data_IF_071015732192
#
_entry.id   IF_071015732192
#
_cell.length_a   1.000
_cell.length_b   1.000
_cell.length_c   1.000
_cell.angle_alpha   90.00
_cell.angle_beta   90.00
_cell.angle_gamma   90.00
#
_symmetry.space_group_name_H-M   'P 1'
#
loop_
_entity.id
_entity.type
_entity.pdbx_description
1 polymer ?
#
# COMPACT_ATOMS: atom_id res chain seq x y z
N UNK A 1 11.18 -58.89 -42.19
CA UNK A 1 10.61 -57.55 -42.75
C UNK A 1 10.94 -56.63 -41.70
N UNK A 2 11.52 -55.84 -42.82
CA UNK A 2 12.25 -54.83 -42.16
C UNK A 2 11.39 -52.54 -42.36
N UNK A 3 12.02 -51.99 -41.31
CA UNK A 3 11.87 -50.68 -41.35
C UNK A 3 12.04 -50.37 -39.58
N UNK A 4 13.19 -49.78 -38.78
CA UNK A 4 14.05 -48.95 -39.51
C UNK A 4 13.39 -47.38 -39.01
N UNK A 5 14.52 -46.60 -37.70
CA UNK A 5 14.88 -45.51 -37.61
C UNK A 5 14.20 -44.38 -38.13
N UNK A 6 13.74 -43.24 -37.01
CA UNK A 6 14.21 -41.88 -36.98
C UNK A 6 14.02 -41.00 -38.02
N UNK A 7 13.09 -39.99 -37.44
CA UNK A 7 13.10 -38.66 -38.34
C UNK A 7 12.58 -37.58 -37.24
N UNK A 8 13.48 -37.12 -36.49
CA UNK A 8 13.69 -35.90 -36.13
C UNK A 8 13.06 -34.38 -36.99
N UNK A 9 12.04 -33.92 -37.09
CA UNK A 9 12.43 -32.31 -37.81
C UNK A 9 12.18 -31.43 -36.89
N UNK A 10 13.41 -30.88 -36.64
CA UNK A 10 13.09 -29.82 -35.62
C UNK A 10 12.49 -28.49 -36.25
N UNK A 11 11.37 -27.93 -35.71
CA UNK A 11 10.66 -26.46 -35.69
C UNK A 11 11.39 -25.10 -35.30
N UNK A 12 12.51 -24.69 -35.85
CA UNK A 12 13.17 -24.00 -35.78
C UNK A 12 12.44 -22.56 -36.77
N UNK A 13 11.51 -22.25 -35.99
CA UNK A 13 11.18 -20.58 -36.36
C UNK A 13 11.82 -19.95 -34.96
N UNK A 14 12.80 -18.70 -35.83
CA UNK A 14 13.91 -17.74 -35.45
C UNK A 14 12.32 -16.87 -35.49
N UNK A 15 11.98 -16.40 -34.85
CA UNK A 15 11.35 -14.81 -34.46
C UNK A 15 12.31 -13.83 -34.30
N UNK A 16 12.86 -13.44 -34.77
CA UNK A 16 14.18 -11.52 -34.60
C UNK A 16 13.15 -10.80 -34.93
N UNK A 17 12.33 -10.33 -33.75
CA UNK A 17 11.92 -8.90 -33.67
C UNK A 17 12.75 -8.46 -33.04
N UNK A 18 13.64 -7.36 -33.88
CA UNK A 18 13.83 -6.18 -33.86
C UNK A 18 13.54 -5.19 -33.43
N UNK A 19 13.71 -4.70 -32.12
CA UNK A 19 13.12 -3.75 -31.29
C UNK A 19 14.62 -3.08 -31.07
N UNK A 20 14.19 -2.02 -32.30
CA UNK A 20 14.92 -0.57 -31.77
C UNK A 20 14.42 0.37 -31.06
N UNK A 21 14.42 -0.37 -29.95
CA UNK A 21 14.07 0.96 -28.56
C UNK A 21 15.69 1.86 -28.55
N UNK A 22 16.19 2.91 -29.22
CA UNK A 22 17.01 3.83 -28.68
C UNK A 22 16.96 4.25 -26.80
N UNK A 23 17.74 3.72 -26.11
CA UNK A 23 17.93 3.66 -25.06
C UNK A 23 19.79 4.71 -24.87
N UNK A 24 19.51 5.83 -25.44
CA UNK A 24 20.51 7.27 -25.21
C UNK A 24 19.56 8.58 -25.39
N UNK A 25 18.81 8.88 -23.68
CA UNK A 25 19.08 10.28 -23.88
C UNK A 25 18.09 10.81 -22.45
N UNK A 26 18.56 10.12 -21.64
CA UNK A 26 18.05 10.57 -20.23
C UNK A 26 19.14 10.03 -19.30
N UNK A 27 20.22 11.21 -19.17
CA UNK A 27 21.36 11.30 -18.17
C UNK A 27 22.28 12.70 -18.48
N UNK A 28 21.28 13.68 -18.09
CA UNK A 28 21.92 14.69 -17.94
C UNK A 28 22.07 15.17 -16.46
N UNK A 29 23.01 14.71 -15.75
CA UNK A 29 23.57 15.58 -14.74
C UNK A 29 24.41 16.35 -14.20
N UNK A 30 24.06 17.80 -15.01
CA UNK A 30 24.80 18.99 -14.92
C UNK A 30 24.34 20.30 -15.41
N UNK A 31 23.16 20.77 -14.51
CA UNK A 31 22.95 22.26 -14.72
C UNK A 31 22.78 22.98 -13.04
N UNK A 32 23.37 23.39 -12.52
CA UNK A 32 23.60 24.16 -11.75
C UNK A 32 24.67 25.01 -11.08
N UNK A 33 25.00 25.70 -11.76
CA UNK A 33 26.75 26.85 -11.73
C UNK A 33 26.08 27.79 -10.57
N UNK A 34 26.69 27.53 -9.47
CA UNK A 34 26.68 28.92 -8.28
C UNK A 34 26.92 30.13 -8.91
N UNK A 35 26.08 31.34 -9.09
CA UNK A 35 26.89 32.74 -9.44
C UNK A 35 27.62 33.45 -8.61
N UNK A 36 28.85 33.33 -9.05
CA UNK A 36 29.94 34.16 -8.35
C UNK A 36 29.82 35.26 -7.54
N UNK A 37 30.45 35.68 -6.54
CA UNK A 37 30.55 37.49 -5.73
C UNK A 37 30.89 37.96 -6.58
N UNK A 38 30.83 38.94 -6.27
CA UNK A 38 31.01 40.44 -6.85
C UNK A 38 31.29 41.33 -5.78
N UNK A 39 32.81 42.04 -5.26
CA UNK A 39 32.65 42.85 -3.81
C UNK A 39 32.63 44.03 -3.45
N UNK A 40 32.30 44.38 -2.23
CA UNK A 40 32.39 45.75 -1.87
C UNK A 40 32.45 47.04 -2.17
N UNK A 41 31.27 48.24 -0.94
CA UNK A 41 32.34 48.38 -0.35
C UNK A 41 31.53 48.95 0.93
N UNK A 42 31.90 48.54 2.09
CA UNK A 42 31.02 49.43 3.68
C UNK A 42 31.43 50.39 4.04
N UNK A 43 30.52 51.47 4.43
CA UNK A 43 31.11 53.09 5.31
C UNK A 43 30.84 52.66 6.38
N UNK A 44 32.18 53.43 7.04
CA UNK A 44 32.13 53.89 8.23
C UNK A 44 31.13 53.85 9.57
N UNK A 45 31.28 54.11 10.92
CA UNK A 45 30.66 54.57 12.17
C UNK A 45 31.70 55.58 12.55
N UNK A 46 31.24 56.74 12.46
CA UNK A 46 31.23 58.01 13.70
C UNK A 46 29.89 58.94 13.26
N UNK A 47 29.75 59.51 14.74
CA UNK A 47 29.26 61.22 14.60
C UNK A 47 27.98 61.57 15.45
N UNK A 48 27.87 61.94 16.27
CA UNK A 48 26.67 62.25 16.82
C UNK A 48 25.15 63.17 16.50
N UNK A 49 24.23 63.28 16.91
CA UNK A 49 23.52 64.20 17.50
C UNK A 49 22.21 64.11 17.12
N UNK A 50 21.18 64.42 18.57
CA UNK A 50 19.81 64.49 18.62
C UNK A 50 18.64 64.52 17.58
N UNK A 51 17.73 63.92 17.45
CA UNK A 51 16.65 64.74 18.13
C UNK A 51 15.47 64.15 17.64
N UNK A 52 14.46 63.58 18.45
CA UNK A 52 12.58 63.45 18.41
C UNK A 52 12.17 62.70 17.46
N UNK A 53 11.26 61.50 18.32
CA UNK A 53 9.76 61.05 18.03
C UNK A 53 8.78 61.38 17.46
N UNK A 54 8.38 61.24 16.04
CA UNK A 54 7.39 60.51 16.12
C UNK A 54 6.46 59.43 16.54
N UNK A 55 5.87 58.74 16.94
CA UNK A 55 5.38 57.01 16.79
C UNK A 55 4.66 56.83 15.75
N UNK A 56 4.21 55.80 14.57
CA UNK A 56 3.76 55.48 14.50
C UNK A 56 2.16 54.59 14.59
N UNK A 57 1.02 54.77 14.31
CA UNK A 57 -0.23 53.87 14.70
C UNK A 57 -0.11 52.49 14.84
N UNK A 58 -0.85 51.59 15.35
CA UNK A 58 -0.73 50.38 15.67
C UNK A 58 -1.66 49.81 14.76
N UNK A 59 -1.63 49.69 13.42
CA UNK A 59 -2.20 48.85 12.18
C UNK A 59 -2.50 47.44 12.69
N UNK A 60 -3.69 47.29 13.18
CA UNK A 60 -4.23 45.53 13.17
C UNK A 60 -4.68 45.24 12.25
N UNK A 61 -4.33 44.10 11.32
CA UNK A 61 -5.22 43.48 10.87
C UNK A 61 -4.36 42.38 9.81
N UNK A 62 -4.60 41.38 11.47
CA UNK A 62 -4.08 39.85 10.47
C UNK A 62 -5.26 39.37 9.47
N UNK A 63 -5.18 38.38 8.83
CA UNK A 63 -6.37 37.57 8.42
C UNK A 63 -6.84 36.73 8.94
N UNK A 64 -7.83 37.25 9.92
CA UNK A 64 -8.28 35.42 10.89
C UNK A 64 -8.57 34.61 9.74
N UNK A 65 -8.36 34.09 9.58
CA UNK A 65 -8.23 32.39 9.29
C UNK A 65 -9.59 31.44 9.86
N UNK A 66 -10.66 31.95 9.23
CA UNK A 66 -11.86 31.17 9.37
C UNK A 66 -11.86 29.47 9.22
N UNK A 67 -11.26 28.68 10.00
CA UNK A 67 -11.43 27.21 9.79
C UNK A 67 -13.16 27.27 9.83
N UNK A 68 -13.76 26.81 9.08
CA UNK A 68 -15.23 26.46 8.82
C UNK A 68 -15.06 25.31 9.57
N UNK A 69 -15.74 24.99 10.41
CA UNK A 69 -15.66 23.66 11.30
C UNK A 69 -16.10 22.04 10.37
N UNK A 70 -15.03 21.51 9.82
CA UNK A 70 -15.50 20.57 9.56
C UNK A 70 -16.53 19.97 10.85
N UNK A 71 -17.74 19.20 9.92
CA UNK A 71 -18.64 18.90 11.63
C UNK A 71 -17.77 17.63 11.56
N UNK A 72 -17.72 17.78 12.83
CA UNK A 72 -17.19 16.66 14.11
C UNK A 72 -17.89 15.61 14.03
N UNK A 73 -17.84 14.47 13.00
CA UNK A 73 -18.33 13.48 13.42
C UNK A 73 -18.59 12.46 14.49
N UNK A 74 -19.94 12.68 15.03
CA UNK A 74 -19.90 11.75 16.61
C UNK A 74 -19.28 10.82 16.15
N UNK A 75 -18.68 10.31 17.47
CA UNK A 75 -18.36 9.28 17.82
C UNK A 75 -19.25 7.73 17.67
N UNK A 76 -18.84 6.46 16.95
CA UNK A 76 -19.77 5.41 16.26
C UNK A 76 -19.50 4.87 17.98
N UNK A 77 -20.72 4.37 18.46
CA UNK A 77 -21.16 3.64 19.81
C UNK A 77 -21.05 2.18 19.25
N UNK A 78 -20.40 1.70 20.06
CA UNK A 78 -19.66 0.04 20.28
C UNK A 78 -21.13 -1.02 19.48
N UNK A 79 -22.36 -0.62 19.79
CA UNK A 79 -23.65 -1.05 19.57
C UNK A 79 -24.16 -1.06 18.06
N UNK A 80 -23.44 0.54 16.96
CA UNK A 80 -23.99 1.03 15.84
C UNK A 80 -22.77 0.11 15.38
N UNK A 81 -21.51 -0.28 15.90
CA UNK A 81 -20.77 -0.84 14.94
C UNK A 81 -20.77 -2.44 14.68
N UNK A 82 -21.60 -2.90 15.93
CA UNK A 82 -22.08 -4.06 15.78
C UNK A 82 -22.94 -4.32 14.87
N UNK A 83 -23.78 -3.34 14.66
CA UNK A 83 -24.80 -3.38 13.57
C UNK A 83 -24.42 -3.68 12.24
N UNK A 84 -23.84 -2.81 11.92
CA UNK A 84 -23.09 -2.64 11.25
C UNK A 84 -22.14 -3.82 10.02
N UNK A 85 -21.20 -4.47 11.25
CA UNK A 85 -20.45 -5.48 11.03
C UNK A 85 -22.13 -6.89 10.37
N UNK A 86 -22.72 -6.57 11.20
CA UNK A 86 -24.26 -7.82 11.13
C UNK A 86 -24.04 -7.69 10.25
N UNK A 87 -24.36 -6.47 9.21
CA UNK A 87 -25.13 -6.16 7.73
C UNK A 87 -24.04 -6.49 6.71
N UNK A 88 -23.01 -6.50 7.03
CA UNK A 88 -22.00 -6.08 5.97
C UNK A 88 -21.98 -8.07 5.42
N UNK A 89 -21.92 -7.70 3.85
CA UNK A 89 -21.52 -8.92 3.05
C UNK A 89 -20.18 -8.90 2.42
N UNK A 90 -19.52 -9.70 3.03
CA UNK A 90 -17.42 -9.91 2.70
C UNK A 90 -17.56 -10.69 1.63
N UNK A 91 -17.16 -10.32 0.55
CA UNK A 91 -16.30 -11.38 -0.64
C UNK A 91 -15.28 -11.46 -0.96
N UNK A 92 -14.68 -12.13 -0.72
CA UNK A 92 -12.97 -12.17 -0.96
C UNK A 92 -12.64 -12.36 -2.28
N UNK A 93 -11.56 -11.87 -3.17
CA UNK A 93 -11.52 -12.33 -4.21
C UNK A 93 -10.12 -12.98 -4.37
N UNK A 94 -10.17 -13.72 -5.07
CA UNK A 94 -8.36 -14.60 -5.43
C UNK A 94 -6.98 -13.62 -5.00
N UNK A 95 -6.44 -14.05 -4.25
CA UNK A 95 -5.13 -13.18 -3.64
C UNK A 95 -4.39 -13.78 -4.76
N UNK A 96 -3.36 -12.41 -5.19
CA UNK A 96 -2.47 -12.41 -6.17
C UNK A 96 -1.45 -12.29 -5.22
N UNK A 97 -0.12 -13.06 -6.31
CA UNK A 97 1.68 -12.30 -5.62
C UNK A 97 1.56 -13.62 -4.52
N UNK A 98 0.91 -14.40 -3.78
CA UNK A 98 1.09 -15.26 -2.94
C UNK A 98 1.09 -16.89 -3.46
N UNK A 99 2.11 -18.14 -2.98
CA UNK A 99 1.46 -18.85 -3.65
C UNK A 99 0.72 -19.77 -2.71
N UNK A 100 -0.02 -20.50 -3.33
CA UNK A 100 -1.24 -21.34 -3.18
C UNK A 100 -1.31 -21.57 -1.99
N UNK A 101 -0.23 -22.52 -1.25
CA UNK A 101 0.50 -22.68 -0.21
C UNK A 101 0.28 -21.90 1.22
N UNK A 102 0.49 -20.52 1.09
CA UNK A 102 0.91 -19.25 1.89
C UNK A 102 -0.74 -19.21 1.54
N UNK A 103 -1.60 -18.62 0.50
CA UNK A 103 -2.82 -18.53 0.19
C UNK A 103 -3.45 -19.33 0.73
N UNK A 104 -3.68 -20.73 1.17
CA UNK A 104 -4.50 -21.14 1.78
C UNK A 104 -4.62 -21.18 3.12
N UNK A 105 -3.91 -21.04 4.28
CA UNK A 105 -3.77 -20.61 5.43
C UNK A 105 -4.55 -19.31 6.17
N UNK A 106 -3.81 -18.06 4.71
CA UNK A 106 -4.54 -16.92 4.78
C UNK A 106 -6.29 -17.29 4.77
N UNK A 107 -6.24 -17.40 3.43
CA UNK A 107 -8.06 -17.27 2.90
C UNK A 107 -9.05 -17.75 4.32
N UNK A 108 -8.24 -19.11 4.85
CA UNK A 108 -9.37 -20.17 5.67
C UNK A 108 -9.31 -19.23 6.89
N UNK A 109 -8.41 -18.56 7.60
CA UNK A 109 -8.12 -17.76 8.85
C UNK A 109 -9.02 -16.44 8.72
N UNK A 110 -9.01 -15.76 7.59
CA UNK A 110 -10.33 -14.66 6.80
C UNK A 110 -11.30 -15.11 7.20
N UNK A 111 -11.84 -16.11 6.74
CA UNK A 111 -13.12 -16.83 6.30
C UNK A 111 -13.33 -16.91 8.06
N UNK A 112 -12.99 -17.64 8.51
CA UNK A 112 -12.90 -17.82 10.35
C UNK A 112 -13.01 -16.35 11.35
N UNK A 113 -12.11 -15.48 11.27
CA UNK A 113 -11.99 -13.91 11.53
C UNK A 113 -13.22 -13.18 11.63
N UNK A 114 -13.62 -13.24 10.00
CA UNK A 114 -14.83 -12.30 9.45
C UNK A 114 -16.37 -12.98 10.20
N UNK A 115 -16.24 -14.75 10.18
CA UNK A 115 -17.65 -14.89 10.88
C UNK A 115 -17.42 -14.79 12.29
N UNK A 116 -16.41 -14.86 13.08
CA UNK A 116 -15.92 -14.50 14.56
C UNK A 116 -16.48 -13.04 14.91
N UNK A 117 -16.17 -11.90 13.83
CA UNK A 117 -16.43 -10.40 14.20
C UNK A 117 -17.97 -10.55 13.51
N UNK A 118 -18.81 -10.89 13.26
CA UNK A 118 -19.92 -11.35 12.78
C UNK A 118 -20.51 -10.89 11.17
N UNK A 119 -19.64 -10.56 10.44
CA UNK A 119 -19.76 -10.20 9.13
C UNK A 119 -19.58 -11.90 8.09
N UNK A 120 -21.31 -11.66 6.86
CA UNK A 120 -21.31 -12.67 6.46
C UNK A 120 -20.53 -12.50 5.62
N UNK A 121 -20.12 -14.05 4.81
CA UNK A 121 -18.80 -14.27 3.83
C UNK A 121 -20.38 -14.26 2.82
N UNK A 122 -19.82 -13.70 1.30
CA UNK A 122 -20.53 -13.80 -0.13
C UNK A 122 -19.62 -14.66 -0.30
N UNK A 123 -20.07 -15.42 -1.28
CA UNK A 123 -19.28 -16.65 -2.52
C UNK A 123 -18.87 -15.78 -3.70
N UNK A 124 -18.00 -16.07 -4.35
CA UNK A 124 -17.12 -15.71 -5.26
C UNK A 124 -18.48 -14.88 -6.68
N UNK A 125 -19.37 -15.78 -6.95
CA UNK A 125 -20.27 -15.44 -7.79
C UNK A 125 -21.93 -14.57 -7.08
N UNK A 126 -21.52 -14.63 -5.76
CA UNK A 126 -22.99 -13.65 -5.18
C UNK A 126 -22.69 -12.10 -5.46
N UNK A 127 -23.83 -12.05 -6.02
CA UNK A 127 -24.11 -9.97 -6.51
C UNK A 127 -24.42 -9.82 -4.90
N UNK A 128 -24.62 -10.64 -4.02
CA UNK A 128 -25.12 -9.61 -2.79
C UNK A 128 -24.01 -9.28 -1.83
N UNK A 129 -23.10 -9.13 -2.38
CA UNK A 129 -21.17 -8.65 -1.60
C UNK A 129 -21.75 -7.31 -1.70
N UNK A 130 -21.63 -6.73 -0.07
CA UNK A 130 -21.85 -5.48 0.15
C UNK A 130 -20.16 -4.71 -0.30
N UNK A 131 -19.41 -5.63 0.26
CA UNK A 131 -17.84 -4.95 0.09
C UNK A 131 -17.39 -6.50 -0.85
N UNK A 132 -15.73 -6.20 -1.46
CA UNK A 132 -15.02 -7.04 -2.23
C UNK A 132 -13.97 -6.41 -1.25
N UNK A 133 -13.41 -7.72 -1.22
CA UNK A 133 -11.73 -7.60 -0.44
C UNK A 133 -10.90 -8.32 -1.48
N UNK A 134 -9.90 -7.31 -2.20
CA UNK A 134 -9.28 -8.24 -3.12
C UNK A 134 -7.58 -7.77 -2.33
N UNK A 135 -6.84 -9.10 -2.91
CA UNK A 135 -5.16 -9.17 -1.94
C UNK A 135 -4.12 -9.38 -2.74
N UNK A 136 -3.09 -8.48 -2.89
CA UNK A 136 -1.78 -8.53 -2.99
C UNK A 136 -0.90 -8.92 -2.26
N UNK A 137 -0.05 -9.69 -2.67
CA UNK A 137 1.18 -10.04 -1.64
C UNK A 137 2.78 -10.22 -2.28
N UNK A 138 3.48 -9.98 -1.71
CA UNK A 138 4.91 -10.08 -1.87
C UNK A 138 5.71 -10.40 -0.95
N UNK A 139 7.05 -10.83 -1.06
CA UNK A 139 7.83 -11.30 -0.10
C UNK A 139 9.43 -10.57 -0.46
N UNK A 140 10.14 -10.55 0.97
CA UNK A 140 11.02 -9.51 0.61
C UNK A 140 12.21 -10.55 1.54
N UNK A 141 13.17 -11.33 0.84
CA UNK A 141 14.21 -11.87 1.90
C UNK A 141 15.55 -11.44 2.32
N UNK A 142 15.75 -10.54 3.33
CA UNK A 142 16.83 -10.15 4.28
C UNK A 142 18.16 -11.63 4.89
N UNK A 143 19.21 -11.93 4.22
CA UNK A 143 19.71 -13.11 5.35
C UNK A 143 18.38 -14.22 4.99
N UNK A 144 18.14 -14.00 6.35
CA UNK A 144 17.81 -15.37 7.40
C UNK A 144 16.27 -14.83 7.67
N UNK A 145 15.57 -13.65 7.23
CA UNK A 145 14.52 -13.32 7.59
C UNK A 145 13.55 -13.13 5.91
N UNK A 146 12.26 -13.88 6.42
CA UNK A 146 10.83 -12.97 5.25
C UNK A 146 10.31 -11.96 5.57
N UNK A 147 10.24 -11.53 5.39
CA UNK A 147 9.08 -9.96 5.06
C UNK A 147 8.37 -9.98 4.29
N UNK A 148 6.61 -10.76 4.53
CA UNK A 148 5.61 -10.78 3.77
C UNK A 148 5.11 -8.97 3.96
N UNK A 149 4.95 -8.75 2.67
CA UNK A 149 4.22 -7.14 2.21
C UNK A 149 2.49 -7.26 1.78
N UNK A 150 1.88 -7.03 2.24
CA UNK A 150 0.82 -6.81 1.92
C UNK A 150 -0.06 -5.88 1.56
N UNK A 151 -1.07 -5.91 0.77
CA UNK A 151 -1.74 -4.75 0.54
C UNK A 151 -3.59 -5.16 0.35
N UNK A 152 -4.40 -4.49 0.29
CA UNK A 152 -5.78 -5.50 0.60
C UNK A 152 -7.08 -3.64 -0.04
N UNK A 153 -7.12 -3.60 -0.93
CA UNK A 153 -8.24 -3.16 -1.55
C UNK A 153 -9.45 -3.54 -1.14
N UNK A 154 -10.34 -2.38 -0.85
CA UNK A 154 -12.02 -2.59 0.01
C UNK A 154 -12.77 -1.76 -1.28
N UNK A 155 -13.78 -2.72 -2.07
CA UNK A 155 -13.99 -1.97 -3.10
C UNK A 155 -15.71 -2.15 -2.56
N UNK A 156 -16.94 -0.90 -3.24
CA UNK A 156 -17.95 -1.46 -3.07
C UNK A 156 -19.17 -2.28 -4.54
N UNK A 157 -19.86 -2.33 -4.55
CA UNK A 157 -20.32 -3.14 -5.39
C UNK A 157 -20.25 -2.69 -6.98
N UNK A 158 -20.27 -1.54 -6.96
CA UNK A 158 -20.05 -0.61 -8.12
C UNK A 158 -19.08 -0.67 -8.57
N UNK A 159 -17.26 -0.98 -7.83
CA UNK A 159 -16.08 -1.21 -7.97
C UNK A 159 -15.28 -0.15 -7.79
N UNK A 160 -15.66 0.78 -6.84
CA UNK A 160 -15.57 1.79 -6.55
C UNK A 160 -14.22 1.84 -5.06
N UNK A 161 -13.25 1.96 -5.31
CA UNK A 161 -12.50 1.39 -4.06
C UNK A 161 -12.20 2.39 -2.56
N UNK A 162 -13.45 1.96 -1.77
CA UNK A 162 -13.80 2.63 -0.29
C UNK A 162 -12.26 2.83 0.32
N UNK A 163 -11.27 1.88 0.34
CA UNK A 163 -10.32 1.79 1.58
C UNK A 163 -9.41 0.88 1.15
N UNK A 164 -8.17 1.12 1.84
CA UNK A 164 -6.72 0.61 1.26
C UNK A 164 -6.25 0.14 2.98
N UNK A 165 -6.13 -1.17 2.90
CA UNK A 165 -5.33 -1.74 3.86
C UNK A 165 -4.21 -2.26 3.47
N UNK A 166 -2.88 -1.95 4.39
CA UNK A 166 -1.42 -2.49 4.64
C UNK A 166 -0.71 -3.03 5.57
N UNK A 167 0.01 -3.26 4.94
CA UNK A 167 1.37 -3.77 5.91
C UNK A 167 2.00 -4.75 5.32
N UNK A 168 2.86 -5.25 6.40
CA UNK A 168 4.36 -6.15 6.24
C UNK A 168 4.65 -7.01 7.49
N UNK A 169 4.93 -8.23 7.71
CA UNK A 169 4.86 -9.03 8.74
C UNK A 169 5.80 -9.84 8.49
N UNK A 170 6.71 -9.85 9.56
CA UNK A 170 7.92 -10.78 9.47
C UNK A 170 7.60 -12.03 9.63
N UNK A 171 8.33 -13.16 8.67
CA UNK A 171 8.42 -14.18 8.71
C UNK A 171 9.35 -14.61 9.55
N UNK A 172 9.64 -15.38 10.56
CA UNK A 172 11.02 -16.14 11.13
C UNK A 172 11.04 -17.10 9.80
N UNK A 173 11.96 -17.53 8.85
CA UNK A 173 12.76 -18.22 8.51
C UNK A 173 12.67 -19.30 8.52
N UNK A 174 12.37 -20.27 7.97
CA UNK A 174 12.22 -21.87 8.51
C UNK A 174 13.31 -22.41 6.93
N UNK A 175 14.02 -22.07 6.48
CA UNK A 175 14.56 -22.25 5.44
C UNK A 175 16.13 -20.94 4.83
N UNK A 176 16.91 -21.62 4.00
CA UNK A 176 17.67 -20.95 3.39
C UNK A 176 17.31 -20.05 2.15
N UNK A 177 17.11 -18.39 2.45
CA UNK A 177 17.05 -17.88 0.89
C UNK A 177 17.12 -18.43 -0.42
N UNK A 178 16.63 -18.00 -1.74
CA UNK A 178 16.13 -18.40 -2.93
C UNK A 178 15.20 -17.05 -3.29
N UNK A 179 14.54 -17.49 -4.64
CA UNK A 179 14.10 -16.38 -5.54
C UNK A 179 12.98 -16.05 -4.50
N UNK A 180 11.76 -15.23 -4.95
CA UNK A 180 10.12 -14.79 -4.10
C UNK A 180 9.44 -16.29 -4.47
N UNK A 181 9.71 -17.03 -5.39
CA UNK A 181 8.79 -18.35 -5.56
C UNK A 181 9.28 -19.03 -4.01
N UNK A 182 10.66 -19.65 -4.01
CA UNK A 182 11.18 -20.15 -3.06
C UNK A 182 11.24 -19.08 -1.34
N UNK A 183 11.00 -18.07 -1.19
CA UNK A 183 10.97 -17.26 -0.26
C UNK A 183 9.05 -17.56 0.53
N UNK A 184 8.30 -17.46 -0.29
CA UNK A 184 6.90 -18.23 0.51
C UNK A 184 7.23 -19.66 0.96
N UNK A 185 8.05 -20.08 0.87
CA UNK A 185 8.59 -21.67 1.76
C UNK A 185 8.53 -21.04 2.92
N UNK A 186 9.10 -20.40 3.13
CA UNK A 186 9.80 -19.73 4.40
C UNK A 186 8.73 -18.79 5.11
N UNK A 187 7.62 -18.80 4.90
CA UNK A 187 6.19 -18.47 5.50
C UNK A 187 5.62 -19.34 6.23
N UNK A 188 5.75 -19.14 7.39
CA UNK A 188 4.75 -20.44 8.49
C UNK A 188 3.24 -20.06 7.86
N UNK A 189 2.62 -20.71 7.99
CA UNK A 189 1.28 -20.92 7.83
C UNK A 189 0.60 -19.72 9.21
N UNK A 190 1.19 -19.84 10.33
CA UNK A 190 0.70 -19.07 11.72
C UNK A 190 1.40 -17.75 11.59
N UNK A 191 2.09 -16.87 10.77
CA UNK A 191 2.21 -15.46 9.96
C UNK A 191 1.23 -15.65 8.81
N UNK A 192 0.88 -16.06 8.14
CA UNK A 192 -0.22 -15.93 6.80
C UNK A 192 -1.73 -15.51 8.14
N UNK A 193 -2.00 -16.58 9.02
CA UNK A 193 -3.13 -16.67 9.91
C UNK A 193 -2.96 -15.16 10.64
N UNK A 194 -2.04 -14.55 11.35
CA UNK A 194 -1.83 -13.50 11.85
C UNK A 194 -2.04 -12.32 11.16
N UNK A 195 -1.54 -12.23 9.49
CA UNK A 195 -1.97 -10.93 8.85
C UNK A 195 -3.47 -11.43 8.36
N UNK A 196 -3.90 -12.39 8.16
CA UNK A 196 -5.84 -12.60 8.08
C UNK A 196 -5.96 -11.57 9.28
N UNK A 197 -5.53 -12.08 10.38
CA UNK A 197 -6.09 -11.40 12.46
C UNK A 197 -6.64 -10.08 11.87
N UNK A 198 -4.99 -9.54 11.36
CA UNK A 198 -5.03 -8.15 11.58
C UNK A 198 -5.82 -7.76 10.25
N UNK A 199 -5.76 -8.00 8.99
CA UNK A 199 -6.47 -7.56 8.06
C UNK A 199 -8.46 -7.41 8.29
N UNK A 200 -9.18 -8.36 8.92
CA UNK A 200 -10.33 -8.42 9.62
C UNK A 200 -10.56 -7.15 10.87
N UNK A 201 -9.22 -6.98 11.61
CA UNK A 201 -9.37 -6.46 11.98
C UNK A 201 -9.39 -4.39 12.08
N UNK A 202 -8.37 -4.75 11.26
CA UNK A 202 -8.42 -2.98 10.32
C UNK A 202 -10.12 -2.76 9.44
N UNK A 203 -10.47 -4.20 8.53
CA UNK A 203 -11.79 -4.15 7.95
C UNK A 203 -12.97 -3.58 9.00
N UNK A 204 -12.73 -4.46 10.56
CA UNK A 204 -13.75 -3.90 11.07
C UNK A 204 -13.84 -3.02 11.50
N UNK A 205 -12.68 -1.89 11.98
CA UNK A 205 -12.03 -0.28 12.41
C UNK A 205 -12.77 0.35 11.26
N UNK A 206 -12.16 0.02 9.94
CA UNK A 206 -12.87 0.76 8.88
C UNK A 206 -14.21 1.10 8.10
N UNK A 207 -15.12 -0.04 8.91
CA UNK A 207 -16.29 -0.55 8.78
C UNK A 207 -17.11 0.41 9.59
N UNK A 208 -16.44 0.43 10.65
CA UNK A 208 -17.16 1.23 12.00
C UNK A 208 -16.74 2.78 12.34
N UNK A 209 -16.03 3.09 11.15
CA UNK A 209 -15.58 4.65 10.94
C UNK A 209 -14.09 5.11 11.69
N UNK A 210 -13.84 4.32 11.92
CA UNK A 210 -12.52 4.32 13.47
C UNK A 210 -11.09 4.52 12.69
N UNK A 211 -11.17 3.85 11.03
CA UNK A 211 -10.12 4.26 10.18
C UNK A 211 -10.06 5.85 9.82
N UNK A 212 -8.75 6.04 10.22
CA UNK A 212 -8.41 7.52 9.88
C UNK A 212 -7.46 7.57 8.61
#
# INVERSE_FOLDING_TARGET
MRRSHLTTVSLLVALALTACTNAKDVLEPSAITPPAASAQPAPATQGSAAATVPAPPPSTAAPASTTAGAPAASPVTSAQAAAILSKTRLQIAPIVGASVDAATPLTAELQTRAKQRGITLAGSQDQTATHVLKGYFSTMTEGKDTTVIYVWDVYDPSGNRLHRINGQMKAPSTGSGGSAADSWKSVSPATMQAIADQTIDQFAAFLSGKAS
#
